data_IF_135975823087
#
_entry.id   IF_135975823087
#
_cell.length_a   1.000
_cell.length_b   1.000
_cell.length_c   1.000
_cell.angle_alpha   90.00
_cell.angle_beta   90.00
_cell.angle_gamma   90.00
#
_symmetry.space_group_name_H-M   'P 1'
#
loop_
_entity.id
_entity.type
_entity.pdbx_description
1 polymer ?
#
# COMPACT_ATOMS: atom_id res chain seq x y z
N UNK A 1 9.17 -46.34 -5.54
CA UNK A 1 8.65 -45.75 -4.59
C UNK A 1 9.67 -45.54 -3.59
N UNK A 2 9.07 -43.51 -4.05
CA UNK A 2 10.16 -43.35 -2.66
C UNK A 2 9.43 -43.01 -1.55
N UNK A 3 10.06 -43.77 -0.87
CA UNK A 3 9.73 -43.71 0.69
C UNK A 3 10.20 -42.07 1.60
N UNK A 4 9.23 -41.59 1.12
CA UNK A 4 9.48 -39.82 2.59
C UNK A 4 9.19 -40.26 3.68
N UNK A 5 10.56 -40.27 4.22
CA UNK A 5 10.45 -40.15 5.78
C UNK A 5 9.96 -39.39 6.97
N UNK A 6 8.89 -39.80 7.10
CA UNK A 6 8.10 -39.14 8.25
C UNK A 6 9.06 -39.30 9.28
N UNK A 7 9.49 -38.06 10.18
CA UNK A 7 9.99 -38.58 11.48
C UNK A 7 8.27 -39.06 12.76
N UNK A 8 9.21 -39.80 13.05
CA UNK A 8 8.32 -40.31 14.08
C UNK A 8 7.82 -39.23 15.50
N UNK A 9 8.46 -38.05 15.26
CA UNK A 9 8.80 -36.98 15.94
C UNK A 9 7.44 -36.35 15.87
N UNK A 10 7.02 -36.16 14.70
CA UNK A 10 5.88 -36.04 14.33
C UNK A 10 4.41 -36.12 14.58
N UNK A 11 4.06 -36.05 16.07
CA UNK A 11 3.00 -35.86 16.18
C UNK A 11 2.10 -35.63 15.23
N UNK A 12 0.87 -35.96 14.82
CA UNK A 12 0.11 -35.49 13.76
C UNK A 12 -0.86 -34.90 14.30
N UNK A 13 -0.71 -33.71 15.62
CA UNK A 13 -1.53 -32.88 16.35
C UNK A 13 -0.68 -32.17 17.40
N UNK A 14 0.04 -30.91 16.47
CA UNK A 14 0.69 -30.12 17.27
C UNK A 14 -0.13 -29.15 17.16
N UNK A 15 -0.66 -28.32 18.03
CA UNK A 15 -1.90 -27.52 18.17
C UNK A 15 -1.19 -26.46 17.33
N UNK A 16 -2.21 -25.55 16.40
CA UNK A 16 -1.70 -24.44 15.39
C UNK A 16 -1.55 -23.60 16.28
N UNK A 17 -0.06 -23.69 16.11
CA UNK A 17 0.77 -21.82 17.28
C UNK A 17 -0.52 -20.80 16.57
N UNK A 18 -0.97 -20.17 18.11
CA UNK A 18 -2.13 -19.18 17.62
C UNK A 18 -1.18 -17.90 16.80
N UNK A 19 -1.61 -17.42 15.87
CA UNK A 19 -0.33 -16.18 15.25
C UNK A 19 -0.83 -15.38 16.45
N UNK A 20 0.31 -15.12 16.98
CA UNK A 20 0.54 -13.92 17.75
C UNK A 20 0.62 -12.05 16.75
N UNK A 21 -1.01 -11.89 16.56
CA UNK A 21 -1.13 -10.56 15.51
C UNK A 21 -0.23 -9.27 16.19
N UNK A 22 -0.32 -9.53 18.12
CA UNK A 22 0.33 -8.43 18.59
C UNK A 22 1.69 -7.89 18.39
N UNK A 23 2.34 -9.16 17.95
CA UNK A 23 3.98 -8.77 17.82
C UNK A 23 4.64 -8.49 16.50
N UNK A 24 4.05 -8.03 15.45
CA UNK A 24 4.00 -8.02 13.80
C UNK A 24 3.92 -6.24 13.81
N UNK A 25 5.06 -5.67 13.28
CA UNK A 25 4.56 -4.46 13.04
C UNK A 25 3.95 -4.38 11.59
N UNK A 26 3.95 -4.96 10.68
CA UNK A 26 3.52 -5.38 9.48
C UNK A 26 2.58 -6.55 8.95
N UNK A 27 1.03 -6.37 10.16
CA UNK A 27 0.90 -8.07 9.86
C UNK A 27 -0.57 -8.22 8.97
N UNK A 28 -0.81 -6.49 8.07
CA UNK A 28 -1.50 -6.94 6.86
C UNK A 28 -0.89 -7.18 5.54
N UNK A 29 -1.37 -8.21 4.30
CA UNK A 29 -0.80 -8.88 3.27
C UNK A 29 -1.39 -8.15 2.64
N UNK A 30 -1.25 -7.70 1.32
CA UNK A 30 -1.43 -6.97 -0.13
C UNK A 30 -0.69 -8.04 -0.86
N UNK A 31 -1.80 -8.58 -2.09
CA UNK A 31 -1.57 -9.36 -2.83
C UNK A 31 -1.76 -9.27 -4.32
N UNK A 32 -0.93 -9.04 -5.36
CA UNK A 32 -1.30 -8.96 -6.72
C UNK A 32 -1.42 -9.83 -7.82
N UNK A 33 -2.29 -10.19 -8.80
CA UNK A 33 -2.13 -10.82 -10.11
C UNK A 33 -1.41 -10.15 -11.01
N UNK A 34 -0.17 -10.61 -11.44
CA UNK A 34 0.60 -10.28 -12.34
C UNK A 34 0.95 -11.78 -13.80
N UNK A 35 1.31 -11.25 -14.81
CA UNK A 35 1.40 -11.65 -15.85
C UNK A 35 3.04 -12.44 -15.59
N UNK A 36 3.35 -13.33 -16.35
CA UNK A 36 4.61 -13.62 -16.35
C UNK A 36 5.96 -12.76 -16.48
N UNK A 37 5.34 -11.77 -18.04
CA UNK A 37 6.12 -10.53 -18.49
C UNK A 37 6.56 -9.91 -17.07
N UNK A 38 5.49 -9.56 -16.64
CA UNK A 38 5.23 -8.21 -15.62
C UNK A 38 6.04 -8.78 -14.24
N UNK A 39 6.37 -10.16 -14.22
CA UNK A 39 6.89 -10.42 -13.02
C UNK A 39 8.53 -10.45 -12.87
N UNK A 40 9.26 -10.78 -14.53
CA UNK A 40 10.25 -10.63 -14.30
C UNK A 40 10.85 -9.19 -14.69
N UNK A 41 9.61 -8.46 -15.04
CA UNK A 41 10.07 -6.16 -15.02
C UNK A 41 10.45 -5.89 -13.91
N UNK A 42 9.35 -6.23 -12.82
CA UNK A 42 9.28 -6.29 -11.41
C UNK A 42 10.59 -6.74 -11.20
N UNK A 43 11.35 -8.17 -11.05
CA UNK A 43 12.07 -9.13 -10.15
C UNK A 43 13.70 -8.51 -10.79
N UNK A 44 13.82 -7.88 -12.02
CA UNK A 44 14.33 -7.06 -12.11
C UNK A 44 14.90 -5.63 -11.91
N UNK A 45 13.64 -4.95 -11.45
CA UNK A 45 13.85 -3.50 -11.23
C UNK A 45 13.76 -4.16 -9.46
N UNK A 46 13.83 -5.40 -8.63
CA UNK A 46 14.09 -5.28 -7.51
C UNK A 46 15.83 -5.98 -7.36
N UNK A 47 16.00 -6.20 -8.32
CA UNK A 47 17.44 -6.73 -8.42
C UNK A 47 18.34 -5.44 -8.49
N UNK A 48 17.70 -4.52 -9.24
CA UNK A 48 18.87 -3.17 -9.44
C UNK A 48 19.01 -2.35 -8.30
N UNK A 49 17.87 -2.18 -7.48
CA UNK A 49 17.44 -1.91 -6.52
C UNK A 49 18.61 -1.79 -5.18
N UNK A 50 18.92 -3.46 -5.05
CA UNK A 50 19.11 -4.37 -3.89
C UNK A 50 18.47 -4.35 -2.76
N UNK A 51 17.41 -3.86 -2.61
CA UNK A 51 16.66 -3.61 -1.56
C UNK A 51 15.49 -4.80 -0.94
N UNK A 52 15.05 -5.53 -0.05
CA UNK A 52 14.30 -6.49 0.18
C UNK A 52 13.00 -6.57 -0.66
N UNK A 53 12.19 -7.22 -1.35
CA UNK A 53 10.84 -7.30 -1.94
C UNK A 53 9.82 -6.47 -1.52
N UNK A 54 9.81 -6.91 -0.03
CA UNK A 54 8.49 -5.95 0.61
C UNK A 54 8.60 -4.61 1.04
N UNK A 55 10.15 -4.20 0.91
CA UNK A 55 10.21 -2.76 1.15
C UNK A 55 10.05 -2.23 -0.14
N UNK A 56 10.72 -2.64 -1.02
CA UNK A 56 10.83 -1.88 -2.92
C UNK A 56 8.81 -1.78 -3.04
N UNK A 57 8.22 -2.89 -2.36
CA UNK A 57 6.76 -2.66 -2.82
C UNK A 57 6.21 -1.22 -1.99
N UNK A 58 6.75 -1.43 -0.84
CA UNK A 58 6.12 -0.26 0.21
C UNK A 58 6.35 1.00 -0.57
N UNK A 59 7.71 1.18 -0.70
CA UNK A 59 7.79 2.50 -1.09
C UNK A 59 7.52 2.62 -2.76
N UNK A 60 7.30 1.72 -3.56
CA UNK A 60 6.94 1.67 -4.91
C UNK A 60 5.63 1.97 -4.57
N UNK A 61 4.76 2.22 -3.97
CA UNK A 61 3.66 2.42 -3.71
C UNK A 61 3.11 3.53 -2.57
N UNK A 62 3.81 3.93 -2.03
CA UNK A 62 3.94 5.20 -1.18
C UNK A 62 4.71 6.35 -1.69
N UNK A 63 5.43 6.36 -2.69
CA UNK A 63 6.23 7.45 -2.98
C UNK A 63 6.14 7.64 -4.50
N UNK A 64 5.59 6.57 -5.50
CA UNK A 64 5.59 6.82 -7.20
C UNK A 64 4.88 8.06 -7.35
N UNK A 65 4.71 8.69 -8.54
CA UNK A 65 3.71 9.52 -9.08
C UNK A 65 2.88 8.50 -9.55
N UNK A 66 1.63 9.05 -9.54
CA UNK A 66 0.71 8.43 -9.55
C UNK A 66 -0.05 8.74 -10.88
N UNK A 67 -0.06 8.24 -12.48
CA UNK A 67 -1.04 8.74 -13.12
C UNK A 67 -2.38 8.61 -13.61
N UNK A 68 -3.26 9.26 -13.05
CA UNK A 68 -4.58 9.33 -13.06
C UNK A 68 -4.94 9.48 -14.24
N UNK A 69 -5.92 8.48 -14.67
CA UNK A 69 -6.31 9.04 -15.89
C UNK A 69 -7.88 9.49 -15.57
N UNK A 70 -8.47 9.64 -16.63
CA UNK A 70 -10.17 10.50 -15.92
C UNK A 70 -10.78 9.14 -15.46
N UNK A 71 -11.14 9.29 -14.82
CA UNK A 71 -12.49 8.29 -14.32
C UNK A 71 -13.65 8.70 -13.75
N UNK A 72 -14.93 9.15 -14.03
CA UNK A 72 -15.83 8.99 -13.13
C UNK A 72 -15.61 9.01 -11.90
N UNK A 73 -15.59 7.81 -10.91
CA UNK A 73 -15.12 7.29 -9.88
C UNK A 73 -14.36 8.11 -9.18
N UNK A 74 -13.08 7.64 -9.63
CA UNK A 74 -12.26 8.76 -9.00
C UNK A 74 -12.24 10.02 -8.89
N UNK A 75 -12.75 10.98 -9.29
CA UNK A 75 -13.64 12.29 -9.18
C UNK A 75 -14.65 12.18 -8.09
N UNK A 76 -15.39 11.26 -7.84
CA UNK A 76 -16.44 11.34 -7.00
C UNK A 76 -15.68 11.43 -5.59
N UNK A 77 -14.61 10.02 -5.65
CA UNK A 77 -13.64 9.57 -4.30
C UNK A 77 -13.08 10.55 -3.89
N UNK A 78 -12.13 11.46 -4.90
CA UNK A 78 -12.10 12.51 -4.18
C UNK A 78 -12.74 13.82 -3.82
N UNK A 79 -13.98 14.18 -4.41
CA UNK A 79 -14.72 14.72 -4.13
C UNK A 79 -15.15 14.23 -2.57
N UNK A 80 -15.84 13.44 -2.28
CA UNK A 80 -16.01 12.69 -0.79
C UNK A 80 -15.17 13.02 -0.24
N UNK A 81 -13.67 12.38 -0.35
CA UNK A 81 -12.41 12.65 0.54
C UNK A 81 -12.26 14.18 0.74
N UNK A 82 -12.10 15.62 0.02
CA UNK A 82 -12.19 16.55 0.19
C UNK A 82 -13.24 17.13 0.81
N UNK A 83 -14.59 16.72 1.05
CA UNK A 83 -15.39 17.15 2.21
C UNK A 83 -15.98 16.62 3.09
N UNK A 84 -14.92 15.49 3.64
CA UNK A 84 -14.49 15.33 5.08
C UNK A 84 -13.27 16.10 5.41
N UNK A 85 -12.34 16.64 4.76
CA UNK A 85 -11.23 17.50 5.08
C UNK A 85 -12.27 18.73 5.37
N UNK A 86 -12.79 18.85 4.69
CA UNK A 86 -13.23 20.44 4.80
C UNK A 86 -14.11 20.24 5.94
N UNK A 87 -14.84 19.45 6.33
CA UNK A 87 -15.16 19.44 7.70
C UNK A 87 -14.61 19.25 8.98
N UNK A 88 -13.79 18.77 8.75
CA UNK A 88 -12.51 18.39 9.57
C UNK A 88 -11.84 19.62 9.64
N UNK A 89 -11.88 20.69 8.72
CA UNK A 89 -10.97 22.39 8.85
C UNK A 89 -11.83 22.77 9.75
N UNK A 90 -13.28 22.84 9.30
CA UNK A 90 -14.22 23.85 9.74
C UNK A 90 -14.66 23.95 11.33
N UNK A 91 -13.80 22.16 11.66
CA UNK A 91 -13.84 21.97 13.36
C UNK A 91 -12.84 22.38 14.02
N UNK A 92 -12.02 22.59 12.98
CA UNK A 92 -10.41 22.46 13.91
C UNK A 92 -9.93 23.47 12.92
N UNK A 93 -9.96 25.01 12.98
CA UNK A 93 -9.37 25.43 12.37
C UNK A 93 -7.59 25.83 12.16
N UNK A 94 -6.94 25.51 13.74
CA UNK A 94 -5.75 25.83 13.50
C UNK A 94 -4.99 24.41 13.22
N UNK A 95 -5.89 23.34 12.61
CA UNK A 95 -4.77 22.38 11.83
C UNK A 95 -4.34 21.45 13.14
N UNK A 96 -4.24 22.43 14.76
CA UNK A 96 -3.65 21.41 15.40
C UNK A 96 -3.99 19.98 15.89
N UNK A 97 -3.11 18.89 15.49
CA UNK A 97 -3.71 17.69 15.72
C UNK A 97 -4.14 16.93 14.01
N UNK A 98 -3.57 16.96 12.86
CA UNK A 98 -3.94 16.51 11.77
C UNK A 98 -3.73 15.07 11.76
N UNK A 99 -4.25 14.36 12.39
CA UNK A 99 -3.94 12.76 11.67
C UNK A 99 -2.94 12.48 10.68
N UNK A 100 -2.22 12.34 11.07
CA UNK A 100 -0.75 11.79 10.04
C UNK A 100 -1.40 10.86 8.18
N UNK A 101 -2.67 10.12 8.71
CA UNK A 101 -2.96 9.82 7.70
C UNK A 101 -4.74 10.78 6.45
N UNK A 102 -4.53 11.30 7.08
CA UNK A 102 -4.77 12.61 6.78
C UNK A 102 -4.31 13.65 5.72
N UNK A 103 -3.26 13.66 6.32
CA UNK A 103 -2.17 14.78 5.83
C UNK A 103 -1.44 14.41 4.42
N UNK A 104 -1.30 12.95 4.89
CA UNK A 104 -0.82 11.90 3.51
C UNK A 104 -2.16 11.83 2.32
N UNK A 105 -3.34 11.72 2.56
CA UNK A 105 -4.57 11.66 1.79
C UNK A 105 -4.41 13.41 1.22
N UNK A 106 -4.52 14.22 1.35
CA UNK A 106 -4.22 15.95 1.30
C UNK A 106 -3.32 15.90 0.37
N UNK A 107 -1.80 14.92 0.69
CA UNK A 107 -1.03 15.52 -0.58
C UNK A 107 -1.54 14.12 -1.52
N UNK A 108 -1.88 13.93 -1.44
CA UNK A 108 -1.77 12.58 -2.49
C UNK A 108 -2.98 13.54 -3.64
N UNK A 109 -4.17 13.90 -3.06
CA UNK A 109 -4.86 14.94 -3.65
C UNK A 109 -3.84 16.07 -4.38
N UNK A 110 -3.56 16.77 -3.36
CA UNK A 110 -3.19 17.66 -3.94
C UNK A 110 -1.76 17.44 -5.57
N UNK A 111 -1.43 16.19 -5.19
CA UNK A 111 -0.32 15.81 -6.33
C UNK A 111 -1.23 15.37 -7.44
N UNK A 112 -2.19 14.74 -7.38
CA UNK A 112 -3.22 14.28 -8.50
C UNK A 112 -3.75 15.59 -8.98
N UNK A 113 -4.05 16.61 -8.79
CA UNK A 113 -4.49 17.83 -8.88
C UNK A 113 -3.14 18.84 -9.74
N UNK A 114 -2.20 18.48 -9.49
CA UNK A 114 -1.00 19.47 -9.49
C UNK A 114 -0.83 18.78 -10.87
N UNK A 115 -0.45 17.44 -10.76
CA UNK A 115 -0.73 16.60 -12.23
C UNK A 115 -1.34 16.45 -13.09
N UNK A 116 -2.79 16.83 -12.83
CA UNK A 116 -3.45 17.11 -13.75
C UNK A 116 -4.06 18.50 -14.64
N UNK A 117 -3.93 19.45 -13.28
CA UNK A 117 -4.34 20.75 -13.64
C UNK A 117 -3.06 21.85 -13.45
N UNK A 118 -2.04 21.73 -13.10
CA UNK A 118 -0.90 22.55 -12.91
C UNK A 118 -0.65 22.49 -14.09
N UNK A 119 -0.67 23.81 -14.43
CA UNK A 119 -0.39 24.64 -15.47
C UNK A 119 1.27 24.48 -16.04
N UNK A 120 1.74 24.07 -16.71
CA UNK A 120 3.24 24.20 -17.43
C UNK A 120 3.31 25.97 -17.06
N UNK A 121 4.61 25.91 -16.44
CA UNK A 121 5.39 26.83 -16.68
C UNK A 121 6.70 26.98 -17.06
#
# INVERSE_FOLDING_TARGET
>A
MDKIYRRETQLGGTPKKKKNEKNRKRNVIMNFRVSAAEKEAIDARIAMTGLPKSDFFIESCMYQKILVHGNIRTFTEIKNRMEEIAADIDRNPKLEDLDDEKAMLLKTILEILDSRFGKEK
#
